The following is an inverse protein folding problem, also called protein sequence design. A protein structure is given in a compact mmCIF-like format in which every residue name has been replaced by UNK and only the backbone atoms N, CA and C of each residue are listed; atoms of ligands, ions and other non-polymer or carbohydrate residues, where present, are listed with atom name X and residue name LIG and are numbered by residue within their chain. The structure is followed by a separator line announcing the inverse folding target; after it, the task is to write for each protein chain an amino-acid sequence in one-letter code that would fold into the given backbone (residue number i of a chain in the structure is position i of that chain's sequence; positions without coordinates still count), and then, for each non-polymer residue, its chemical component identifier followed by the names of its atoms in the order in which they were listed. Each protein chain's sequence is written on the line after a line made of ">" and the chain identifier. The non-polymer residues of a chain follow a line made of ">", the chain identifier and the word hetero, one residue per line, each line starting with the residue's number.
data_IF_051134074799
#
_entry.id   IF_051134074799
#
_cell.length_a   1.000
_cell.length_b   1.000
_cell.length_c   1.000
_cell.angle_alpha   90.00
_cell.angle_beta   90.00
_cell.angle_gamma   90.00
#
_symmetry.space_group_name_H-M   'P 1'
#
loop_
_entity.id
_entity.type
_entity.pdbx_description
1 polymer ?
#
# COMPACT_ATOMS: atom_id res chain seq x y z
N UNK A 1 28.86 -25.02 -71.83
CA UNK A 1 27.68 -24.72 -71.26
C UNK A 1 27.64 -24.30 -69.37
N UNK A 2 27.71 -23.14 -69.47
CA UNK A 2 27.90 -23.01 -67.86
C UNK A 2 27.18 -21.35 -67.32
N UNK A 3 26.51 -21.40 -68.01
CA UNK A 3 25.45 -19.70 -67.86
C UNK A 3 24.06 -20.23 -67.36
N UNK A 4 23.06 -21.03 -67.41
CA UNK A 4 22.06 -21.67 -66.54
C UNK A 4 22.10 -22.05 -65.44
N UNK A 5 23.04 -22.10 -64.58
CA UNK A 5 23.03 -22.17 -63.24
C UNK A 5 23.42 -21.12 -62.33
N UNK A 6 23.54 -19.90 -62.42
CA UNK A 6 23.63 -18.83 -61.63
C UNK A 6 22.30 -17.54 -61.83
N UNK A 7 21.37 -17.90 -62.74
CA UNK A 7 20.18 -17.34 -62.71
C UNK A 7 19.22 -17.81 -61.41
N UNK A 8 19.34 -19.26 -61.34
CA UNK A 8 18.47 -19.81 -60.43
C UNK A 8 18.93 -19.82 -58.96
N UNK A 9 20.27 -19.66 -58.49
CA UNK A 9 20.82 -18.93 -57.37
C UNK A 9 20.22 -17.78 -56.64
N UNK A 10 20.29 -16.80 -57.79
CA UNK A 10 19.95 -15.09 -57.28
C UNK A 10 18.54 -15.53 -57.40
N UNK A 11 17.81 -16.12 -58.04
CA UNK A 11 16.40 -16.36 -58.07
C UNK A 11 15.40 -17.20 -56.53
N UNK A 12 16.49 -18.29 -55.95
CA UNK A 12 16.20 -19.00 -54.67
C UNK A 12 16.75 -17.84 -53.64
N UNK A 13 17.54 -17.18 -53.64
CA UNK A 13 18.03 -16.39 -52.71
C UNK A 13 17.00 -14.81 -52.38
N UNK A 14 16.51 -14.83 -53.51
CA UNK A 14 15.22 -13.71 -53.24
C UNK A 14 13.48 -14.13 -52.70
N UNK A 15 13.60 -15.55 -52.97
CA UNK A 15 12.77 -15.87 -52.16
C UNK A 15 12.69 -16.10 -50.77
N UNK A 16 13.37 -16.03 -49.77
CA UNK A 16 13.35 -16.34 -48.43
C UNK A 16 13.31 -14.98 -48.09
N UNK A 17 13.07 -14.06 -48.40
CA UNK A 17 12.97 -12.38 -47.73
C UNK A 17 11.09 -12.17 -47.61
N UNK A 18 11.28 -13.44 -47.72
CA UNK A 18 9.08 -13.33 -47.27
C UNK A 18 9.10 -13.61 -45.68
N UNK A 19 9.91 -12.86 -44.92
CA UNK A 19 9.21 -13.39 -43.19
C UNK A 19 7.97 -12.79 -43.27
N UNK A 20 7.17 -13.79 -43.44
CA UNK A 20 4.85 -13.56 -42.63
C UNK A 20 5.37 -13.25 -41.36
N UNK A 21 5.15 -11.70 -41.41
CA UNK A 21 5.50 -11.23 -39.54
C UNK A 21 4.40 -10.33 -40.17
N UNK A 22 2.95 -10.99 -38.93
CA UNK A 22 1.96 -10.06 -39.15
C UNK A 22 2.18 -8.34 -38.92
N UNK A 23 1.65 -7.96 -40.46
CA UNK A 23 2.59 -6.47 -40.86
C UNK A 23 0.83 -5.84 -40.75
N UNK A 24 1.72 -5.40 -39.75
CA UNK A 24 0.64 -3.46 -39.12
C UNK A 24 0.56 -2.73 -39.95
N UNK A 25 -0.82 -2.79 -40.94
CA UNK A 25 -0.81 -1.53 -41.80
C UNK A 25 -0.06 -0.65 -41.85
N UNK A 26 0.43 -0.11 -42.82
CA UNK A 26 1.23 1.38 -42.77
C UNK A 26 0.69 2.81 -42.74
N UNK A 27 -0.70 3.03 -42.34
CA UNK A 27 -1.13 3.92 -42.09
C UNK A 27 -1.53 3.39 -40.74
N UNK A 28 -1.27 2.43 -40.00
CA UNK A 28 -1.24 2.25 -38.49
C UNK A 28 0.18 2.58 -37.94
N UNK A 29 0.11 3.28 -36.59
CA UNK A 29 0.90 3.46 -35.96
C UNK A 29 2.05 2.38 -35.10
N UNK A 30 2.93 2.18 -35.90
CA UNK A 30 3.71 0.71 -35.73
C UNK A 30 3.57 0.38 -34.14
N UNK A 31 3.81 -0.20 -34.21
CA UNK A 31 3.73 -1.24 -32.29
C UNK A 31 5.19 -0.62 -31.41
N UNK A 32 6.09 -0.58 -31.89
CA UNK A 32 7.17 0.10 -31.54
C UNK A 32 7.06 1.74 -30.93
N UNK A 33 6.39 2.37 -31.92
CA UNK A 33 6.11 3.85 -31.72
C UNK A 33 4.76 3.98 -30.59
N UNK A 34 3.49 3.17 -31.03
CA UNK A 34 3.10 3.08 -30.39
C UNK A 34 2.93 2.93 -28.52
N UNK A 35 3.63 1.76 -28.30
CA UNK A 35 4.15 2.18 -26.57
C UNK A 35 4.10 2.95 -25.98
N UNK A 36 5.73 3.85 -26.97
CA UNK A 36 5.86 5.19 -26.53
C UNK A 36 5.07 6.48 -26.11
N UNK A 37 3.85 6.13 -27.45
CA UNK A 37 2.92 7.25 -27.46
C UNK A 37 1.67 6.64 -26.53
N UNK A 38 1.58 5.32 -26.10
CA UNK A 38 0.76 4.78 -25.13
C UNK A 38 0.80 4.99 -23.84
N UNK A 39 2.52 5.15 -23.44
CA UNK A 39 3.26 5.46 -22.19
C UNK A 39 2.88 6.69 -21.61
N UNK A 40 3.42 7.42 -22.84
CA UNK A 40 3.14 9.49 -22.26
C UNK A 40 1.73 10.12 -22.42
N UNK A 41 1.26 9.04 -23.20
CA UNK A 41 -0.61 9.71 -23.34
C UNK A 41 -1.56 8.87 -21.53
N UNK A 42 -0.60 7.77 -21.25
CA UNK A 42 -1.60 7.70 -20.49
C UNK A 42 -0.58 8.12 -18.79
N UNK A 43 0.10 8.74 -18.98
CA UNK A 43 1.23 9.83 -17.86
C UNK A 43 0.08 10.94 -18.09
N UNK A 44 -0.03 11.88 -19.30
CA UNK A 44 -0.47 12.91 -19.65
C UNK A 44 -2.27 12.94 -18.84
N UNK A 45 -2.96 11.72 -19.01
CA UNK A 45 -4.40 12.03 -18.78
C UNK A 45 -4.16 11.46 -16.75
N UNK A 46 -3.11 10.95 -16.35
CA UNK A 46 -2.80 10.28 -14.77
C UNK A 46 -2.26 11.85 -14.62
N UNK A 47 -1.70 13.16 -14.98
CA UNK A 47 -1.16 13.83 -14.68
C UNK A 47 -2.64 15.45 -14.92
N UNK A 48 -3.75 14.98 -16.02
CA UNK A 48 -4.75 15.95 -16.42
C UNK A 48 -5.62 15.61 -14.93
N UNK A 49 -5.98 14.36 -14.48
CA UNK A 49 -6.64 14.03 -13.87
C UNK A 49 -6.68 14.36 -12.49
N UNK A 50 -5.25 15.18 -12.14
CA UNK A 50 -4.90 15.34 -10.87
C UNK A 50 -5.29 16.89 -10.43
N UNK A 51 -5.69 17.61 -11.77
CA UNK A 51 -5.79 18.74 -11.78
C UNK A 51 -7.31 19.39 -10.87
N UNK A 52 -7.34 20.71 -10.65
CA UNK A 52 -8.18 20.98 -10.02
C UNK A 52 -9.87 21.24 -11.19
N UNK A 53 -11.07 21.66 -11.21
CA UNK A 53 -11.62 21.41 -11.89
C UNK A 53 -12.12 22.40 -12.87
N UNK A 54 -11.48 23.49 -11.89
CA UNK A 54 -11.20 25.07 -12.80
C UNK A 54 -10.61 24.98 -13.61
N UNK A 55 -9.55 23.96 -14.06
CA UNK A 55 -8.00 23.77 -14.89
C UNK A 55 -8.32 22.40 -15.83
N UNK A 56 -9.35 22.30 -16.10
CA UNK A 56 -10.06 21.55 -16.99
C UNK A 56 -9.44 21.44 -18.92
N UNK A 57 -9.55 22.70 -18.90
CA UNK A 57 -8.55 23.24 -20.19
C UNK A 57 -7.38 22.60 -20.48
N UNK A 58 -6.19 22.48 -19.25
CA UNK A 58 -5.15 22.12 -19.20
C UNK A 58 -4.91 20.69 -19.30
N UNK A 59 -6.25 19.78 -19.31
CA UNK A 59 -6.27 17.99 -19.20
C UNK A 59 -6.14 17.32 -21.03
N UNK A 60 -7.11 19.24 -21.81
CA UNK A 60 -6.60 18.81 -23.68
C UNK A 60 -5.23 19.33 -24.19
N UNK A 61 -4.32 19.92 -23.53
CA UNK A 61 -3.45 20.44 -23.47
C UNK A 61 -2.22 19.72 -23.24
N UNK A 62 -2.21 18.87 -22.17
CA UNK A 62 -1.51 17.52 -21.91
C UNK A 62 -1.85 16.34 -23.24
N UNK A 63 -2.82 15.99 -23.83
CA UNK A 63 -2.90 14.88 -24.64
C UNK A 63 -2.67 15.81 -25.74
N UNK A 64 -2.76 17.17 -26.25
CA UNK A 64 -2.60 17.52 -27.55
C UNK A 64 -0.94 17.53 -27.61
N UNK A 65 -0.06 17.88 -26.49
CA UNK A 65 1.67 17.72 -26.31
C UNK A 65 1.66 16.77 -26.78
N UNK A 66 1.36 15.32 -26.24
CA UNK A 66 1.89 14.08 -26.74
C UNK A 66 1.65 13.91 -28.43
N UNK A 67 0.42 14.64 -28.78
CA UNK A 67 0.48 14.24 -30.17
C UNK A 67 1.18 14.99 -31.11
N UNK A 68 1.68 16.71 -30.82
CA UNK A 68 2.63 17.14 -31.04
C UNK A 68 4.09 16.71 -31.28
N UNK A 69 4.76 15.99 -29.94
CA UNK A 69 5.67 15.41 -29.39
C UNK A 69 5.76 14.28 -30.46
N UNK A 70 5.01 13.31 -30.85
CA UNK A 70 5.24 12.27 -31.69
C UNK A 70 4.83 12.55 -33.05
N UNK A 71 4.45 14.27 -33.61
CA UNK A 71 3.91 14.40 -34.72
C UNK A 71 2.59 13.79 -35.50
N UNK A 72 2.08 13.46 -34.42
CA UNK A 72 0.73 12.77 -35.07
C UNK A 72 -0.56 13.13 -34.69
N UNK A 73 -1.74 13.25 -35.05
CA UNK A 73 -3.15 13.93 -34.93
C UNK A 73 -3.40 12.82 -34.02
N UNK A 74 -4.63 13.36 -33.19
CA UNK A 74 -5.51 12.67 -32.80
C UNK A 74 -6.23 11.52 -33.24
N UNK A 75 -6.53 11.94 -34.70
CA UNK A 75 -7.82 10.96 -35.78
C UNK A 75 -6.45 9.83 -36.09
N UNK A 76 -5.26 9.87 -36.05
CA UNK A 76 -4.02 9.21 -36.17
C UNK A 76 -3.92 8.34 -35.36
N UNK A 77 -3.98 8.42 -34.00
CA UNK A 77 -4.36 7.81 -32.88
C UNK A 77 -5.49 6.70 -32.57
N UNK A 78 -6.45 7.48 -32.94
CA UNK A 78 -7.72 7.10 -32.37
C UNK A 78 -8.25 5.84 -33.95
N UNK A 79 -7.62 5.90 -35.18
CA UNK A 79 -7.31 4.93 -35.95
C UNK A 79 -6.63 4.07 -35.55
N UNK A 80 -5.69 3.90 -35.41
CA UNK A 80 -4.66 3.11 -35.01
C UNK A 80 -5.35 1.99 -33.92
N UNK A 81 -5.57 3.05 -32.77
CA UNK A 81 -6.17 2.61 -31.38
C UNK A 81 -7.22 0.94 -32.18
N UNK A 82 -8.31 1.63 -33.09
CA UNK A 82 -9.54 0.88 -33.07
C UNK A 82 -8.87 -0.88 -33.65
N UNK A 83 -7.55 -0.11 -34.62
CA UNK A 83 -7.21 -1.11 -35.24
C UNK A 83 -6.51 -2.18 -34.64
N UNK A 84 -5.76 -2.15 -33.34
CA UNK A 84 -5.10 -2.56 -32.00
C UNK A 84 -6.49 -2.95 -31.62
N UNK A 85 -7.62 -2.87 -31.02
CA UNK A 85 -9.15 -3.07 -30.58
C UNK A 85 -9.33 -4.33 -30.91
N UNK A 86 -9.23 -4.65 -32.57
CA UNK A 86 -9.58 -5.59 -32.79
C UNK A 86 -8.47 -7.00 -33.70
N UNK A 87 -7.14 -6.22 -32.94
CA UNK A 87 -5.99 -7.32 -32.99
C UNK A 87 -5.53 -7.12 -31.57
N UNK A 88 -6.14 -7.99 -30.71
CA UNK A 88 -5.77 -8.16 -29.09
C UNK A 88 -5.00 -8.72 -28.68
N UNK A 89 -3.75 -9.74 -29.35
CA UNK A 89 -2.72 -10.21 -29.08
C UNK A 89 -2.04 -9.09 -29.19
N UNK A 90 -1.72 -8.71 -29.95
CA UNK A 90 -0.89 -7.43 -30.36
C UNK A 90 -1.14 -6.00 -29.30
N UNK A 91 -2.58 -5.81 -28.92
CA UNK A 91 -2.73 -4.31 -27.68
C UNK A 91 -1.78 -5.27 -26.50
N UNK A 92 -2.35 -6.21 -26.31
CA UNK A 92 -2.06 -6.93 -24.79
C UNK A 92 -0.62 -7.63 -25.00
N UNK A 93 0.18 -7.09 -25.55
CA UNK A 93 1.52 -7.44 -25.97
C UNK A 93 2.20 -5.63 -25.46
N UNK A 94 1.83 -4.80 -26.26
CA UNK A 94 1.77 -3.70 -25.88
C UNK A 94 1.58 -2.55 -24.64
N UNK A 95 0.55 -3.33 -23.82
CA UNK A 95 0.47 -2.74 -22.63
C UNK A 95 0.92 -3.50 -21.44
N UNK A 96 1.33 -4.74 -21.88
CA UNK A 96 2.41 -5.44 -21.09
C UNK A 96 3.76 -4.95 -21.19
N UNK A 97 4.15 -4.18 -22.14
CA UNK A 97 5.47 -3.68 -22.19
C UNK A 97 5.46 -2.17 -21.19
N UNK A 98 4.11 -1.00 -21.91
CA UNK A 98 4.14 -0.14 -21.38
C UNK A 98 3.78 -0.14 -19.92
N UNK A 99 3.23 -1.02 -19.09
CA UNK A 99 3.19 -1.62 -17.58
C UNK A 99 4.49 -1.86 -17.08
N UNK A 100 5.24 -2.76 -17.86
CA UNK A 100 6.38 -2.83 -17.07
C UNK A 100 7.71 -1.40 -17.76
N UNK A 101 7.56 -1.33 -18.39
CA UNK A 101 7.81 0.36 -18.12
C UNK A 101 7.58 1.22 -17.17
N UNK A 102 6.60 1.58 -16.98
CA UNK A 102 5.42 1.91 -15.75
C UNK A 102 6.38 1.63 -14.71
N UNK A 103 6.60 0.18 -13.49
CA UNK A 103 6.70 -0.17 -12.66
C UNK A 103 8.27 -0.13 -12.91
N UNK A 104 9.51 -0.16 -13.81
CA UNK A 104 10.65 0.41 -13.57
C UNK A 104 10.85 1.47 -13.68
N UNK A 105 10.29 2.47 -14.17
CA UNK A 105 10.22 3.99 -13.56
C UNK A 105 9.99 4.18 -12.93
N UNK A 106 8.65 4.06 -12.32
CA UNK A 106 8.45 3.86 -10.60
C UNK A 106 9.41 3.44 -9.71
N UNK A 107 9.58 2.07 -9.79
CA UNK A 107 10.74 1.83 -9.33
C UNK A 107 12.22 2.47 -9.29
N UNK A 108 12.89 2.80 -10.21
CA UNK A 108 13.90 3.75 -10.23
C UNK A 108 13.69 5.13 -10.06
N UNK A 109 12.59 5.62 -9.77
CA UNK A 109 12.09 6.88 -8.68
C UNK A 109 12.18 6.84 -7.33
N UNK A 110 11.71 5.74 -7.01
CA UNK A 110 11.47 4.97 -5.52
C UNK A 110 13.48 5.18 -5.06
N UNK A 111 14.29 4.60 -5.57
CA UNK A 111 15.60 4.74 -5.56
C UNK A 111 16.13 6.10 -5.59
N UNK A 112 15.99 7.03 -6.47
CA UNK A 112 16.53 8.06 -6.67
C UNK A 112 16.11 9.20 -4.86
N UNK A 113 14.67 8.62 -4.63
CA UNK A 113 13.99 9.20 -3.50
C UNK A 113 14.87 8.84 -2.25
N UNK A 114 15.01 7.23 -2.40
CA UNK A 114 15.31 7.12 -1.02
C UNK A 114 17.07 7.25 -0.74
N UNK A 115 18.07 7.48 -1.96
CA UNK A 115 19.43 8.11 -2.01
C UNK A 115 19.65 9.57 -1.61
N UNK A 116 18.57 10.45 -1.67
CA UNK A 116 18.36 11.42 -1.47
C UNK A 116 17.93 12.13 0.03
N UNK A 117 17.32 10.77 0.50
CA UNK A 117 16.43 10.95 1.62
C UNK A 117 17.58 10.24 2.80
N UNK A 118 19.10 9.96 2.16
CA UNK A 118 19.84 8.99 3.11
C UNK A 118 18.72 7.63 3.71
N UNK A 119 18.04 7.36 3.11
CA UNK A 119 17.20 6.25 3.50
C UNK A 119 17.79 4.69 3.58
N UNK A 120 18.23 3.80 4.60
CA UNK A 120 19.10 3.05 4.91
C UNK A 120 18.16 1.77 3.80
N UNK A 121 19.41 0.87 3.05
CA UNK A 121 19.12 0.12 2.41
C UNK A 121 18.38 -1.48 2.86
N UNK A 122 18.72 -1.49 4.42
CA UNK A 122 18.00 -2.79 5.30
C UNK A 122 18.10 -1.85 6.36
N UNK A 123 16.97 -2.14 7.25
CA UNK A 123 17.15 -2.10 8.61
C UNK A 123 18.04 -2.52 9.34
N UNK A 124 18.30 -2.14 10.57
CA UNK A 124 19.27 -3.32 11.48
C UNK A 124 18.70 -4.12 12.01
N UNK A 125 19.40 -5.17 11.89
CA UNK A 125 18.99 -6.65 12.56
C UNK A 125 18.77 -6.38 13.87
N UNK A 126 18.14 -7.37 14.51
CA UNK A 126 17.75 -7.65 15.88
C UNK A 126 16.66 -7.40 16.46
N UNK A 127 15.91 -8.45 17.49
CA UNK A 127 14.73 -8.34 18.05
C UNK A 127 13.67 -7.35 18.39
N UNK A 128 14.59 -5.91 18.77
CA UNK A 128 13.83 -4.72 19.40
C UNK A 128 14.69 -4.03 18.51
N UNK A 129 14.03 -3.26 17.48
CA UNK A 129 15.16 -2.08 16.60
C UNK A 129 14.15 -1.13 16.06
N UNK A 130 13.98 0.22 16.26
CA UNK A 130 13.83 1.16 15.41
C UNK A 130 14.23 1.25 14.76
N UNK A 131 13.11 1.04 13.18
CA UNK A 131 13.17 0.98 12.16
C UNK A 131 12.70 2.20 11.12
N UNK A 132 12.23 3.35 12.21
CA UNK A 132 11.92 4.48 11.66
C UNK A 132 13.24 5.38 10.91
N UNK A 133 13.26 5.74 10.04
CA UNK A 133 14.41 6.54 9.07
C UNK A 133 14.27 7.99 9.05
N UNK A 134 12.96 8.44 8.51
CA UNK A 134 12.80 9.63 8.29
C UNK A 134 13.03 10.45 9.55
N UNK A 135 12.63 12.15 9.12
CA UNK A 135 12.66 13.00 9.95
C UNK A 135 12.07 12.49 11.38
N UNK A 136 12.57 12.73 12.11
CA UNK A 136 11.80 12.80 13.97
C UNK A 136 11.21 14.09 14.14
N UNK A 137 11.28 15.46 13.36
CA UNK A 137 10.61 16.21 13.82
C UNK A 137 10.07 17.22 12.43
N UNK A 138 8.76 17.35 12.72
CA UNK A 138 7.57 18.00 11.56
C UNK A 138 7.21 19.52 12.51
N UNK A 139 6.79 20.53 11.33
CA UNK A 139 6.11 21.37 11.84
C UNK A 139 4.67 21.29 10.73
N UNK A 140 3.63 20.92 11.22
CA UNK A 140 2.13 20.99 10.93
C UNK A 140 1.91 21.93 10.87
N UNK A 141 0.73 22.53 10.02
CA UNK A 141 -0.15 23.67 9.93
C UNK A 141 -1.09 23.15 9.07
N UNK A 142 -2.18 24.24 8.68
CA UNK A 142 -3.66 23.79 8.19
C UNK A 142 -3.30 24.11 6.86
N UNK A 143 -2.61 24.41 6.01
CA UNK A 143 -2.32 24.41 5.15
C UNK A 143 -2.44 22.93 4.19
N UNK A 144 -2.80 22.87 3.23
CA UNK A 144 -2.81 21.66 2.05
C UNK A 144 -1.77 20.70 1.94
N UNK A 145 -0.54 21.41 1.87
CA UNK A 145 1.14 20.78 1.41
C UNK A 145 1.94 20.63 2.81
N UNK A 146 0.95 21.21 4.17
CA UNK A 146 2.29 20.88 5.38
C UNK A 146 1.20 20.15 6.71
N UNK A 147 -0.23 19.78 6.36
CA UNK A 147 -1.01 19.52 7.13
C UNK A 147 -0.81 17.81 7.26
N UNK A 148 -0.12 17.10 6.58
CA UNK A 148 0.28 15.72 6.59
C UNK A 148 1.53 15.47 6.97
N UNK A 149 2.17 14.57 7.61
CA UNK A 149 3.26 13.86 7.09
C UNK A 149 2.64 11.89 6.94
N UNK A 150 3.35 11.66 5.88
CA UNK A 150 3.15 10.27 5.53
C UNK A 150 4.21 9.48 5.20
N UNK A 151 4.27 8.34 5.36
CA UNK A 151 5.38 7.48 5.20
C UNK A 151 5.59 5.78 4.73
N UNK A 152 6.46 5.73 4.11
CA UNK A 152 6.01 3.85 3.69
C UNK A 152 7.52 3.15 4.07
N UNK A 153 7.60 2.04 5.23
CA UNK A 153 9.05 1.29 5.22
C UNK A 153 8.32 0.36 4.23
N UNK A 154 9.29 -0.04 3.44
CA UNK A 154 9.32 -1.67 2.55
C UNK A 154 9.78 -2.30 3.40
N UNK A 155 9.35 -3.75 3.77
CA UNK A 155 10.19 -4.51 4.22
C UNK A 155 11.51 -5.15 3.73
N UNK A 156 12.37 -5.67 4.46
CA UNK A 156 13.71 -6.01 3.92
C UNK A 156 13.88 -7.59 4.29
N UNK A 157 14.90 -7.79 4.30
CA UNK A 157 15.09 -9.66 5.44
C UNK A 157 15.03 -10.06 6.38
N UNK A 158 15.52 -8.46 7.10
CA UNK A 158 15.26 -8.42 8.50
C UNK A 158 13.79 -8.42 9.27
N UNK A 159 12.92 -8.15 8.15
CA UNK A 159 11.07 -8.45 8.64
C UNK A 159 10.76 -9.96 8.78
N UNK A 160 10.05 -10.43 9.38
CA UNK A 160 9.73 -11.74 9.86
C UNK A 160 7.94 -11.75 10.13
N UNK A 161 7.15 -12.63 9.32
CA UNK A 161 6.11 -13.09 9.67
C UNK A 161 5.94 -12.50 11.20
N UNK A 162 4.73 -11.84 11.71
CA UNK A 162 3.94 -11.94 13.06
C UNK A 162 4.88 -10.78 13.87
N UNK A 163 5.95 -9.93 13.39
CA UNK A 163 6.48 -9.18 13.71
C UNK A 163 5.55 -7.68 14.29
N UNK A 164 5.62 -7.57 14.97
CA UNK A 164 4.60 -6.34 16.23
C UNK A 164 5.50 -5.34 15.72
N UNK A 165 4.68 -3.78 15.66
CA UNK A 165 5.10 -2.82 15.88
C UNK A 165 4.77 -1.91 16.53
N UNK A 166 5.39 -0.83 17.10
CA UNK A 166 4.91 0.05 18.12
C UNK A 166 5.10 1.56 17.06
N UNK A 167 4.50 2.37 16.64
CA UNK A 167 4.63 3.34 16.49
C UNK A 167 4.51 4.63 18.02
N UNK A 168 5.26 5.77 17.77
CA UNK A 168 5.50 6.84 19.10
C UNK A 168 6.07 7.86 18.57
N UNK A 169 5.23 8.74 18.80
CA UNK A 169 6.10 10.12 18.58
C UNK A 169 5.06 11.25 19.70
N UNK A 170 6.20 12.10 20.17
CA UNK A 170 5.75 13.74 20.95
C UNK A 170 4.47 14.63 20.18
N UNK A 171 3.47 14.61 20.62
CA UNK A 171 2.48 16.02 19.83
C UNK A 171 2.82 16.98 20.77
N UNK A 172 2.80 18.23 19.86
CA UNK A 172 2.89 19.14 20.50
C UNK A 172 2.23 20.51 20.28
N UNK A 173 0.49 20.40 20.55
CA UNK A 173 -0.33 21.22 20.04
C UNK A 173 0.55 23.01 20.63
N UNK A 174 0.44 24.26 19.69
CA UNK A 174 1.37 25.26 19.68
C UNK A 174 0.25 26.56 20.12
N UNK A 175 -1.07 25.86 20.18
CA UNK A 175 -1.54 26.82 20.60
C UNK A 175 -3.41 26.10 21.40
N UNK A 176 -3.94 27.26 21.95
CA UNK A 176 -5.50 26.55 22.75
C UNK A 176 -6.69 26.14 22.23
N UNK A 177 -7.57 25.57 21.96
CA UNK A 177 -8.54 25.61 21.11
C UNK A 177 -9.13 24.22 20.91
N UNK A 178 -9.81 23.59 20.09
CA UNK A 178 -10.25 22.13 19.67
C UNK A 178 -9.43 21.83 18.28
N UNK A 179 -8.61 20.91 19.02
CA UNK A 179 -7.85 20.49 17.91
C UNK A 179 -7.65 19.26 17.78
N UNK A 180 -7.35 18.57 16.33
CA UNK A 180 -7.83 17.36 16.32
C UNK A 180 -6.27 16.81 15.10
N UNK A 181 -5.85 16.09 15.97
CA UNK A 181 -4.76 15.25 15.05
C UNK A 181 -5.14 13.77 14.70
N UNK A 182 -4.62 13.26 13.48
CA UNK A 182 -5.14 11.81 13.45
C UNK A 182 -4.09 11.14 13.23
N UNK A 183 -3.08 9.99 14.10
CA UNK A 183 -2.16 9.17 13.33
C UNK A 183 -3.01 7.72 13.16
N UNK A 184 -2.42 6.95 11.87
CA UNK A 184 -3.04 5.86 11.32
C UNK A 184 -1.56 5.14 10.82
N UNK A 185 -1.65 3.58 10.89
CA UNK A 185 -0.64 3.12 10.36
C UNK A 185 -1.33 1.71 9.56
N UNK A 186 -0.39 0.88 8.76
CA UNK A 186 -1.12 -0.18 8.46
C UNK A 186 0.13 -0.59 8.00
N UNK A 187 -0.36 -2.49 8.08
CA UNK A 187 1.10 -3.33 7.77
C UNK A 187 0.04 -3.89 6.45
N UNK A 188 0.49 -3.93 5.04
CA UNK A 188 0.66 -4.56 4.23
C UNK A 188 1.53 -5.98 3.96
N UNK A 189 0.44 -7.64 3.45
CA UNK A 189 1.48 -8.78 3.60
C UNK A 189 1.25 -8.80 2.20
N UNK A 190 2.07 -10.28 1.88
CA UNK A 190 2.49 -10.52 0.25
C UNK A 190 0.83 -10.80 -0.23
N UNK A 191 0.14 -11.59 0.43
CA UNK A 191 -1.56 -12.29 -0.47
C UNK A 191 -2.31 -10.53 -0.03
N UNK A 192 -1.82 -9.22 -0.25
CA UNK A 192 -1.90 -7.99 -0.01
C UNK A 192 -3.36 -8.20 0.73
N UNK A 193 -3.37 -8.77 2.12
CA UNK A 193 -4.16 -8.48 3.36
C UNK A 193 -3.61 -7.28 4.15
N UNK A 194 -4.12 -6.58 4.51
CA UNK A 194 -4.05 -5.37 5.41
C UNK A 194 -4.32 -5.46 6.58
N UNK A 195 -3.59 -4.70 7.51
CA UNK A 195 -3.91 -4.59 9.23
C UNK A 195 -3.63 -3.31 9.13
N UNK A 196 -4.66 -2.65 9.93
CA UNK A 196 -4.59 -1.43 10.23
C UNK A 196 -5.01 -1.09 11.63
N UNK A 197 -4.51 0.27 12.16
CA UNK A 197 -4.94 0.89 13.23
C UNK A 197 -4.98 2.94 13.45
N UNK A 198 -6.03 3.54 13.36
CA UNK A 198 -6.15 4.89 13.82
C UNK A 198 -5.85 5.53 14.87
N UNK A 199 -6.14 6.58 15.51
CA UNK A 199 -5.73 7.00 16.59
C UNK A 199 -6.51 8.66 16.10
N UNK A 200 -7.20 8.96 16.85
CA UNK A 200 -7.39 10.48 17.34
C UNK A 200 -6.73 10.99 18.68
N UNK A 201 -5.72 12.18 18.26
CA UNK A 201 -5.39 13.47 19.74
C UNK A 201 -5.97 14.37 19.57
N UNK A 202 -6.13 14.35 20.48
CA UNK A 202 -6.58 16.32 20.94
C UNK A 202 -6.24 16.85 22.06
N UNK A 203 -4.54 15.72 22.77
CA UNK A 203 -3.95 16.94 23.74
C UNK A 203 -2.64 16.52 23.32
N UNK A 204 -1.62 17.15 23.49
CA UNK A 204 -0.43 17.51 23.54
C UNK A 204 0.60 16.24 24.37
N UNK A 205 1.61 15.43 24.04
CA UNK A 205 2.06 14.40 24.85
C UNK A 205 2.19 13.27 23.93
N UNK A 206 3.67 12.33 24.64
CA UNK A 206 3.75 11.36 23.81
C UNK A 206 1.90 10.48 23.40
N UNK A 207 2.42 9.89 22.18
CA UNK A 207 1.27 9.43 21.80
C UNK A 207 1.61 8.04 21.05
N UNK A 208 0.96 6.88 21.31
CA UNK A 208 1.63 5.55 20.89
C UNK A 208 0.49 5.07 19.89
N UNK A 209 0.64 3.79 19.04
CA UNK A 209 -0.31 3.47 18.18
C UNK A 209 0.67 1.48 18.27
N UNK A 210 -0.15 0.93 18.60
CA UNK A 210 0.49 -0.89 18.71
C UNK A 210 -0.11 -1.81 17.81
N UNK A 211 0.33 -1.78 16.81
CA UNK A 211 -0.46 -3.69 15.64
C UNK A 211 0.72 -4.73 16.19
N UNK A 212 -0.20 -5.54 16.87
CA UNK A 212 0.62 -6.95 16.73
C UNK A 212 -0.20 -7.42 15.54
N UNK A 213 0.21 -8.20 14.24
CA UNK A 213 -0.62 -8.73 13.61
C UNK A 213 -0.85 -10.52 14.24
N UNK A 214 -1.91 -11.10 13.34
CA UNK A 214 -2.07 -12.36 13.87
C UNK A 214 -1.55 -13.02 11.89
N UNK A 215 -1.11 -12.38 11.07
CA UNK A 215 -1.04 -12.98 10.02
C UNK A 215 0.36 -13.75 9.99
N UNK A 216 0.33 -15.33 9.26
CA UNK A 216 0.96 -16.10 9.20
C UNK A 216 1.87 -15.71 7.61
N UNK A 217 1.28 -14.49 6.67
CA UNK A 217 2.12 -13.88 5.36
C UNK A 217 3.32 -13.43 5.68
N UNK A 218 4.36 -13.42 5.35
CA UNK A 218 5.67 -12.43 5.39
C UNK A 218 4.76 -10.47 4.96
N UNK A 219 5.59 -10.10 5.73
CA UNK A 219 4.71 -8.58 5.75
C UNK A 219 5.60 -7.99 4.18
N UNK A 220 5.17 -7.30 3.39
CA UNK A 220 5.67 -6.15 2.54
C UNK A 220 5.85 -5.11 2.96
N UNK A 221 5.12 -4.18 3.56
CA UNK A 221 5.05 -3.16 4.22
C UNK A 221 4.68 -2.45 5.01
N UNK A 222 5.51 -1.75 6.01
CA UNK A 222 4.59 -0.45 6.72
C UNK A 222 4.26 0.69 6.44
N UNK A 223 3.20 1.07 6.36
CA UNK A 223 2.65 2.45 5.36
C UNK A 223 1.90 3.67 6.82
N UNK A 224 2.16 4.55 6.98
CA UNK A 224 1.32 5.44 7.81
C UNK A 224 1.54 6.86 7.61
N UNK A 225 0.21 7.77 8.40
CA UNK A 225 0.31 9.00 8.12
C UNK A 225 -0.30 9.61 9.52
N UNK A 226 0.21 10.74 9.79
CA UNK A 226 -0.34 11.52 11.08
C UNK A 226 -1.35 13.16 10.24
N UNK A 227 -2.54 13.17 10.21
CA UNK A 227 -2.96 14.42 9.58
C UNK A 227 -3.37 15.45 10.74
N UNK A 228 -2.92 16.47 10.46
CA UNK A 228 -3.86 17.80 11.27
C UNK A 228 -4.35 18.10 10.43
N UNK A 229 -5.64 18.75 11.44
CA UNK A 229 -6.80 19.47 11.39
C UNK A 229 -6.65 20.24 12.07
N UNK A 230 -7.02 21.96 11.37
CA UNK A 230 -7.75 23.04 12.18
C UNK A 230 -9.33 22.94 11.93
N UNK A 231 -10.14 23.39 12.65
CA UNK A 231 -11.36 23.48 12.31
C UNK A 231 -11.67 24.51 12.59
N UNK A 232 -11.02 25.66 12.98
CA UNK A 232 -11.19 27.00 13.55
C UNK A 232 -10.04 27.98 12.27
N UNK A 233 -10.65 27.51 11.29
CA UNK A 233 -9.99 28.96 10.30
C UNK A 233 -9.85 30.20 10.48
N UNK A 234 -10.49 30.77 11.76
CA UNK A 234 -10.53 32.15 12.15
C UNK A 234 -9.60 33.15 12.32
N UNK A 235 -8.27 32.29 12.63
CA UNK A 235 -7.17 32.70 13.63
C UNK A 235 -6.17 31.88 13.13
N UNK A 236 -5.51 32.71 12.37
CA UNK A 236 -3.73 31.93 12.51
C UNK A 236 -3.06 31.44 13.82
N UNK A 237 -3.26 30.41 13.77
CA UNK A 237 -3.33 29.21 15.38
C UNK A 237 -2.15 28.69 14.54
N UNK A 238 -0.63 28.55 15.47
CA UNK A 238 0.71 28.10 15.46
C UNK A 238 0.20 26.40 15.48
N UNK A 239 0.60 25.66 14.49
CA UNK A 239 0.32 24.44 14.19
C UNK A 239 1.10 23.19 15.39
N UNK A 240 1.00 21.89 14.72
CA UNK A 240 1.22 21.05 15.44
C UNK A 240 2.56 21.14 14.90
N UNK A 241 3.24 20.39 16.44
CA UNK A 241 4.76 20.09 15.87
C UNK A 241 4.70 18.82 16.97
N UNK A 242 5.39 17.94 15.95
CA UNK A 242 5.29 16.20 16.12
C UNK A 242 7.22 16.50 16.32
N UNK A 243 7.41 15.58 17.28
CA UNK A 243 8.59 15.04 17.48
C UNK A 243 9.24 13.78 18.30
N UNK A 244 10.55 13.48 17.92
CA UNK A 244 10.87 12.21 18.31
C UNK A 244 10.38 11.00 17.84
N UNK A 245 9.80 10.92 16.70
CA UNK A 245 9.01 9.90 16.04
C UNK A 245 9.99 8.40 15.94
N UNK A 246 9.22 7.36 16.47
CA UNK A 246 10.37 6.34 16.30
C UNK A 246 9.30 4.99 15.81
N UNK A 247 9.15 4.07 15.19
CA UNK A 247 8.79 2.82 14.77
C UNK A 247 9.61 1.91 15.35
N UNK A 248 8.74 1.72 16.17
CA UNK A 248 10.24 0.21 16.82
C UNK A 248 9.15 -1.30 16.44
N UNK A 249 10.12 -2.19 15.95
CA UNK A 249 9.50 -3.26 15.12
C UNK A 249 9.82 -4.24 16.63
N UNK A 250 9.31 -5.32 16.73
CA UNK A 250 9.35 -6.16 18.00
C UNK A 250 9.54 -7.52 17.06
N UNK A 251 10.38 -8.32 17.42
CA UNK A 251 10.53 -9.74 16.82
C UNK A 251 9.38 -10.44 17.64
N UNK A 252 8.56 -11.64 17.26
CA UNK A 252 7.96 -12.72 18.18
C UNK A 252 8.87 -14.01 17.96
N UNK A 253 8.97 -13.57 19.89
CA UNK A 253 10.51 -14.85 20.03
C UNK A 253 10.13 -16.14 19.46
N UNK A 254 11.10 -17.17 19.23
CA UNK A 254 10.65 -18.43 18.55
C UNK A 254 10.69 -19.04 19.61
N UNK A 255 9.73 -19.74 19.71
CA UNK A 255 9.03 -21.01 20.79
C UNK A 255 10.09 -22.16 20.78
N UNK A 256 11.40 -21.94 21.48
CA UNK A 256 12.25 -23.20 21.20
C UNK A 256 12.02 -23.99 22.18
N UNK A 257 10.34 -24.37 22.30
CA UNK A 257 9.98 -25.38 23.08
C UNK A 257 9.56 -26.71 22.64
N UNK A 258 9.89 -26.86 21.22
CA UNK A 258 10.43 -28.16 21.06
C UNK A 258 11.28 -29.07 20.62
N UNK A 259 12.44 -29.16 21.65
CA UNK A 259 13.40 -30.53 21.16
C UNK A 259 13.57 -31.13 22.67
N UNK A 260 12.58 -31.58 23.03
CA UNK A 260 12.53 -32.91 24.32
C UNK A 260 12.78 -33.88 23.57
N UNK A 261 14.20 -34.40 22.95
CA UNK A 261 14.21 -35.33 21.92
C UNK A 261 14.31 -36.72 22.36
N UNK A 262 13.20 -37.87 23.41
CA UNK A 262 13.09 -38.85 23.41
C UNK A 262 14.33 -39.05 24.34
N UNK A 263 14.08 -39.91 25.83
CA UNK A 263 14.23 -41.41 26.11
C UNK A 263 15.45 -41.67 25.50
N UNK A 264 16.77 -41.98 26.41
CA UNK A 264 17.45 -43.30 26.41
C UNK A 264 17.66 -43.80 27.92
N UNK A 265 16.97 -44.63 28.47
CA UNK A 265 16.86 -45.64 29.69
C UNK A 265 18.32 -45.88 29.74
N UNK A 266 18.62 -45.95 31.24
CA UNK A 266 19.60 -46.61 32.32
C UNK A 266 20.84 -46.66 32.14
N UNK A 267 21.70 -46.43 33.06
CA UNK A 267 21.76 -46.88 33.73
C UNK A 267 22.20 -46.09 35.54
N UNK A 268 21.66 -46.71 36.40
CA UNK A 268 22.11 -46.44 37.60
C UNK A 268 23.86 -46.44 37.84
N UNK A 269 24.02 -45.18 38.47
CA UNK A 269 25.20 -45.04 39.48
C UNK A 269 24.78 -44.39 41.28
N UNK A 270 24.43 -45.12 42.20
CA UNK A 270 24.12 -44.20 43.69
C UNK A 270 25.64 -43.89 43.96
N UNK A 271 25.40 -42.77 44.96
CA UNK A 271 26.00 -42.31 46.37
C UNK A 271 25.10 -40.72 46.45
N UNK A 272 25.16 -40.19 47.20
CA UNK A 272 24.48 -41.07 49.02
C UNK A 272 24.38 -39.32 49.30
N UNK A 273 22.89 -39.35 50.07
CA UNK A 273 22.27 -38.48 51.57
C UNK A 273 23.07 -37.47 51.51
N UNK A 274 22.21 -36.37 51.81
CA UNK A 274 21.54 -36.11 53.43
C UNK A 274 19.97 -35.04 53.21
N UNK A 275 19.15 -35.36 54.17
CA UNK A 275 18.16 -35.18 54.26
C UNK A 275 17.77 -33.64 54.58
N UNK A 276 16.40 -33.17 54.24
CA UNK A 276 15.82 -32.71 55.22
C UNK A 276 14.34 -32.18 54.61
N UNK A 277 13.29 -32.60 54.79
CA UNK A 277 11.85 -32.45 54.83
C UNK A 277 11.20 -31.25 55.62
N UNK A 278 10.95 -30.14 55.42
CA UNK A 278 8.76 -30.01 55.07
C UNK A 278 8.64 -28.35 55.26
N UNK A 279 8.04 -27.80 54.70
CA UNK A 279 6.50 -27.55 54.92
C UNK A 279 5.78 -27.13 53.73
N UNK A 280 4.59 -27.28 53.68
CA UNK A 280 3.66 -26.78 52.94
C UNK A 280 3.01 -25.37 53.56
N UNK A 281 2.06 -24.77 52.74
CA UNK A 281 1.59 -23.95 53.45
C UNK A 281 0.41 -23.59 51.94
N UNK A 282 -0.59 -24.27 51.81
CA UNK A 282 -1.57 -23.74 50.74
C UNK A 282 -2.56 -22.43 51.14
N UNK A 283 -2.68 -21.50 50.02
CA UNK A 283 -4.04 -21.27 49.82
C UNK A 283 -4.07 -19.76 48.95
N UNK A 284 -4.79 -19.47 47.76
CA UNK A 284 -6.13 -20.17 47.73
C UNK A 284 -6.84 -19.26 46.63
N UNK A 285 -6.85 -19.68 45.51
CA UNK A 285 -6.91 -19.15 44.28
C UNK A 285 -8.89 -18.86 44.00
N UNK A 286 -9.12 -17.34 44.15
CA UNK A 286 -10.29 -17.36 43.65
C UNK A 286 -10.65 -17.41 42.32
N UNK A 287 -11.29 -18.52 41.52
CA UNK A 287 -11.94 -18.40 40.27
C UNK A 287 -13.00 -17.44 40.27
N UNK A 288 -13.07 -16.42 39.16
CA UNK A 288 -14.69 -15.76 39.20
C UNK A 288 -14.63 -16.47 37.66
N UNK A 289 -15.77 -16.91 37.51
CA UNK A 289 -16.91 -17.50 36.59
C UNK A 289 -17.55 -16.00 36.25
N UNK A 290 -16.95 -15.77 34.93
CA UNK A 290 -17.57 -14.85 34.06
C UNK A 290 -18.17 -15.94 33.15
N UNK A 291 -19.10 -16.19 33.15
CA UNK A 291 -19.99 -17.06 31.94
C UNK A 291 -20.78 -16.49 32.27
N UNK A 292 -21.33 -15.20 31.93
CA UNK A 292 -22.99 -14.53 31.12
C UNK A 292 -23.00 -13.17 30.45
N UNK A 293 -23.29 -13.43 29.11
CA UNK A 293 -23.12 -12.69 27.71
C UNK A 293 -22.33 -13.14 26.89
N UNK A 294 -22.52 -14.27 26.18
CA UNK A 294 -22.52 -14.85 24.89
C UNK A 294 -23.42 -14.04 24.41
N UNK A 295 -23.14 -13.08 22.93
CA UNK A 295 -24.11 -12.85 22.07
C UNK A 295 -25.00 -13.88 21.46
N UNK A 296 -26.11 -14.39 21.43
CA UNK A 296 -27.10 -15.41 21.25
C UNK A 296 -26.59 -15.08 19.09
N UNK A 297 -26.00 -16.12 18.28
CA UNK A 297 -25.90 -15.81 16.90
C UNK A 297 -26.87 -16.12 16.11
N UNK A 298 -28.63 -15.18 16.22
CA UNK A 298 -29.69 -15.35 15.28
C UNK A 298 -29.24 -16.00 13.82
N UNK A 299 -30.59 -16.90 13.20
CA UNK A 299 -30.21 -17.38 12.29
C UNK A 299 -30.99 -16.22 10.92
N UNK A 300 -29.87 -16.34 10.18
CA UNK A 300 -30.34 -15.39 8.81
C UNK A 300 -31.95 -15.69 8.57
N UNK A 301 -32.98 -16.02 9.18
CA UNK A 301 -34.08 -16.38 9.24
C UNK A 301 -34.65 -15.20 10.14
N UNK A 302 -34.51 -15.11 11.15
CA UNK A 302 -34.70 -14.43 12.28
C UNK A 302 -34.33 -12.77 11.90
N UNK A 303 -33.35 -12.43 11.40
CA UNK A 303 -32.85 -11.31 11.02
C UNK A 303 -33.70 -10.90 10.03
N UNK A 304 -34.33 -11.58 9.09
CA UNK A 304 -34.86 -11.02 8.40
C UNK A 304 -36.51 -10.58 8.56
N UNK A 305 -36.60 -10.81 9.68
CA UNK A 305 -38.28 -10.81 10.39
C UNK A 305 -38.23 -9.65 11.29
N UNK A 306 -37.01 -9.62 12.03
CA UNK A 306 -37.00 -8.44 12.76
C UNK A 306 -36.89 -6.98 11.86
N UNK A 307 -36.00 -7.25 10.39
CA UNK A 307 -35.71 -5.86 9.83
C UNK A 307 -36.94 -5.45 8.48
N UNK A 308 -38.20 -6.39 8.96
CA UNK A 308 -39.31 -5.87 8.18
C UNK A 308 -40.22 -5.40 9.20
N UNK A 309 -39.71 -5.08 11.20
CA UNK A 309 -40.84 -4.85 11.96
C UNK A 309 -39.96 -3.10 11.86
N UNK A 310 -39.45 -2.62 11.49
CA UNK A 310 -38.71 -1.61 12.25
C UNK A 310 -39.02 -0.71 11.15
N UNK A 311 -39.55 -0.95 9.61
CA UNK A 311 -40.07 -0.18 8.60
C UNK A 311 -41.53 0.28 8.47
N UNK A 312 -42.28 0.03 9.86
CA UNK A 312 -43.63 0.87 9.58
C UNK A 312 -43.62 1.99 9.66
N UNK A 313 -42.67 3.14 10.30
CA UNK A 313 -42.88 4.60 10.31
C UNK A 313 -42.42 5.38 9.32
N UNK A 314 -43.49 5.82 8.68
CA UNK A 314 -43.12 6.62 7.22
C UNK A 314 -42.97 7.77 7.82
N UNK A 315 -41.96 8.81 7.47
CA UNK A 315 -41.94 10.11 7.74
C UNK A 315 -41.31 10.67 6.33
N UNK A 316 -42.30 10.60 5.59
CA UNK A 316 -42.31 11.58 4.19
C UNK A 316 -42.06 12.74 4.13
N UNK A 317 -41.50 13.37 3.79
CA UNK A 317 -41.06 15.32 3.81
C UNK A 317 -42.14 15.71 2.89
N UNK A 318 -42.87 16.64 3.33
CA UNK A 318 -43.85 17.20 2.82
C UNK A 318 -43.29 18.91 1.16
N UNK A 319 -44.26 18.44 0.17
CA UNK A 319 -43.58 19.15 -1.44
C UNK A 319 -44.08 20.79 -0.80
N UNK A 320 -42.93 21.83 -0.74
CA UNK A 320 -43.22 22.73 -0.58
C UNK A 320 -44.23 23.37 -2.13
N UNK A 321 -45.13 24.26 -1.97
CA UNK A 321 -45.80 24.41 -3.19
C UNK A 321 -45.02 26.32 -2.87
N UNK A 322 -44.88 26.33 -4.50
CA UNK A 322 -44.32 28.02 -4.52
C UNK A 322 -45.64 28.82 -4.57
N UNK A 323 -45.40 29.72 -4.43
CA UNK A 323 -46.44 31.02 -4.55
C UNK A 323 -46.52 32.37 -5.32
N UNK A 324 -47.54 32.30 -6.44
CA UNK A 324 -47.05 33.32 -7.67
C UNK A 324 -46.18 34.71 -7.28
#
# INVERSE_FOLDING_TARGET
>A
MRRRNITWVWLLGAAFMVGCGKQVPEDIIQPDRMENILYDYHLSISMGNNLSYSDNYQKEAYKNYVFEKYHITEADFDSSMVWYTRHTEELVGLYKKVGERFRSEKKRMQELLALREDKPAASLPGDTVDVWYDRKLYWLTDVPLANKVTFEIPADSNFKAKDAFLWSADYIFLSEGERRATMGFNILFDNDSVVGRVKDITCSGVQTLYIKPDSAFAIKSVSGFIYYMDSDSSTNKPGLVINNIALTRYHEPVDTMTVAGKDSLAVEQRVGTDSVVTEKKADSIQSVDIRKNVPVRMNPREMKENNAADHSHSDRPQRIKRRN
#
